data_IF_145619042196
#
_entry.id   IF_145619042196
#
_cell.length_a   1.000
_cell.length_b   1.000
_cell.length_c   1.000
_cell.angle_alpha   90.00
_cell.angle_beta   90.00
_cell.angle_gamma   90.00
#
_symmetry.space_group_name_H-M   'P 1'
#
loop_
_entity.id
_entity.type
_entity.pdbx_description
1 polymer ?
#
# COMPACT_ATOMS: atom_id res chain seq x y z
N UNK A 1 -37.49 -30.73 3.82
CA UNK A 1 -36.46 -29.86 4.39
C UNK A 1 -35.53 -29.63 3.30
N UNK A 2 -35.56 -29.65 2.66
CA UNK A 2 -34.76 -29.29 1.36
C UNK A 2 -34.76 -27.94 0.57
N UNK A 3 -35.42 -27.17 0.89
CA UNK A 3 -35.87 -25.56 0.71
C UNK A 3 -34.72 -24.94 1.74
N UNK A 4 -34.62 -25.25 2.58
CA UNK A 4 -33.92 -24.31 3.94
C UNK A 4 -32.50 -24.33 3.80
N UNK A 5 -32.09 -25.57 3.01
CA UNK A 5 -30.84 -25.94 2.54
C UNK A 5 -29.72 -24.97 1.52
N UNK A 6 -30.94 -24.59 0.31
CA UNK A 6 -30.80 -23.59 -0.53
C UNK A 6 -30.85 -22.14 0.03
N UNK A 7 -31.47 -22.03 0.94
CA UNK A 7 -31.55 -20.61 1.11
C UNK A 7 -30.38 -20.04 2.18
N UNK A 8 -29.96 -21.32 2.65
CA UNK A 8 -28.36 -21.19 4.11
C UNK A 8 -27.42 -20.78 2.68
N UNK A 9 -27.48 -21.89 1.45
CA UNK A 9 -26.14 -21.80 0.38
C UNK A 9 -25.76 -20.59 -0.13
N UNK A 10 -27.07 -19.84 -0.30
CA UNK A 10 -27.49 -18.53 -1.16
C UNK A 10 -26.73 -17.78 -0.43
N UNK A 11 -27.09 -17.59 1.07
CA UNK A 11 -26.89 -16.77 1.94
C UNK A 11 -25.78 -16.45 2.61
N UNK A 12 -24.73 -17.70 2.51
CA UNK A 12 -23.75 -17.90 2.76
C UNK A 12 -22.62 -17.61 1.39
N UNK A 13 -23.04 -17.65 0.09
CA UNK A 13 -22.48 -17.39 -0.98
C UNK A 13 -22.54 -15.67 -0.92
N UNK A 14 -23.80 -14.94 -0.78
CA UNK A 14 -23.70 -13.88 -0.78
C UNK A 14 -23.25 -12.43 0.55
N UNK A 15 -22.94 -13.61 1.65
CA UNK A 15 -21.69 -12.61 2.83
C UNK A 15 -20.60 -12.54 2.14
N UNK A 16 -20.10 -13.53 1.11
CA UNK A 16 -18.99 -13.61 0.62
C UNK A 16 -18.18 -12.07 -0.17
N UNK A 17 -19.63 -11.70 -0.75
CA UNK A 17 -19.77 -10.43 -1.42
C UNK A 17 -19.99 -9.17 -0.26
N UNK A 18 -19.02 -9.32 0.85
CA UNK A 18 -18.48 -8.22 1.45
C UNK A 18 -17.94 -7.11 0.75
N UNK A 19 -18.21 -6.18 0.44
CA UNK A 19 -17.96 -5.30 -0.63
C UNK A 19 -16.50 -4.68 -0.08
N UNK A 20 -15.21 -5.49 -0.52
CA UNK A 20 -14.02 -4.96 0.20
C UNK A 20 -13.72 -3.73 -1.55
N UNK A 21 -13.97 -2.61 -0.88
CA UNK A 21 -14.02 -1.56 -2.17
C UNK A 21 -11.78 -1.85 -2.60
N UNK A 22 -12.29 -2.42 -3.54
CA UNK A 22 -10.98 -2.65 -4.21
C UNK A 22 -10.55 -1.36 -4.42
N UNK A 23 -9.33 -1.02 -4.02
CA UNK A 23 -8.81 0.48 -4.87
C UNK A 23 -8.57 0.31 -5.74
N UNK A 24 -9.42 1.12 -6.43
CA UNK A 24 -9.02 1.27 -8.00
C UNK A 24 -7.75 2.55 -8.53
N UNK A 25 -7.04 2.27 -9.44
CA UNK A 25 -5.92 3.00 -9.22
C UNK A 25 -6.56 3.68 -10.78
N UNK A 26 -5.63 5.03 -11.88
CA UNK A 26 -6.24 5.34 -12.81
C UNK A 26 -4.83 5.92 -13.27
N UNK A 27 -4.37 5.85 -14.93
CA UNK A 27 -3.45 6.17 -15.06
C UNK A 27 -3.67 8.09 -15.87
N UNK A 28 -3.06 8.84 -14.92
CA UNK A 28 -3.05 10.60 -15.25
C UNK A 28 -3.57 10.81 -16.79
N UNK A 29 -3.25 10.39 -17.85
CA UNK A 29 -3.13 10.23 -19.06
C UNK A 29 -4.49 9.70 -19.58
N UNK A 30 -5.40 9.36 -18.72
CA UNK A 30 -6.38 8.05 -19.17
C UNK A 30 -6.10 6.63 -19.95
N UNK A 31 -4.82 6.77 -19.56
CA UNK A 31 -3.56 5.04 -20.37
C UNK A 31 -4.44 4.28 -19.46
N UNK A 32 -4.85 2.91 -20.30
CA UNK A 32 -4.66 1.40 -19.77
C UNK A 32 -3.80 1.39 -18.35
N UNK A 33 -4.30 0.80 -17.40
CA UNK A 33 -3.31 -0.36 -16.30
C UNK A 33 -3.34 -1.18 -16.29
N UNK A 34 -2.11 -1.56 -16.48
CA UNK A 34 -1.46 -2.77 -16.25
C UNK A 34 -2.00 -3.41 -14.88
N UNK A 35 -2.44 -4.38 -14.51
CA UNK A 35 -2.52 -5.05 -13.15
C UNK A 35 -2.06 -6.15 -13.12
N UNK A 36 -1.64 -7.00 -12.18
CA UNK A 36 -1.75 -8.33 -11.80
C UNK A 36 -0.91 -9.02 -10.49
N UNK A 37 -1.37 -9.99 -10.13
CA UNK A 37 -1.08 -10.84 -8.68
C UNK A 37 -0.92 -11.94 -8.05
N UNK A 38 0.18 -11.82 -7.35
CA UNK A 38 0.74 -13.16 -7.01
C UNK A 38 0.25 -13.46 -5.52
N UNK A 39 0.22 -14.73 -4.99
CA UNK A 39 0.19 -15.10 -3.95
C UNK A 39 1.74 -15.16 -3.12
N UNK A 40 2.56 -14.50 -2.04
CA UNK A 40 3.37 -14.75 -1.52
C UNK A 40 3.84 -15.16 -0.36
N UNK A 41 4.30 -16.22 0.06
CA UNK A 41 4.59 -16.56 1.33
C UNK A 41 5.48 -15.79 2.06
N UNK A 42 5.61 -16.07 3.67
CA UNK A 42 6.52 -15.40 4.26
C UNK A 42 7.76 -15.78 3.76
N UNK A 43 8.90 -15.11 3.95
CA UNK A 43 10.37 -15.19 3.15
C UNK A 43 10.83 -15.10 1.78
N UNK A 44 9.54 -15.60 1.04
CA UNK A 44 9.52 -15.35 -0.30
C UNK A 44 9.41 -14.57 -1.17
N UNK A 45 9.92 -14.32 -2.24
CA UNK A 45 10.00 -13.23 -3.01
C UNK A 45 8.86 -13.70 -4.96
N UNK A 46 8.31 -12.76 -5.20
CA UNK A 46 7.77 -12.45 -6.31
C UNK A 46 7.96 -11.63 -7.54
N UNK A 47 8.36 -11.28 -8.51
CA UNK A 47 7.97 -10.39 -9.24
C UNK A 47 6.87 -10.23 -10.40
N UNK A 48 6.17 -9.38 -9.71
CA UNK A 48 4.81 -8.89 -10.40
C UNK A 48 4.77 -7.41 -10.92
N UNK A 49 4.67 -7.57 -12.36
CA UNK A 49 5.28 -6.68 -13.61
C UNK A 49 6.52 -5.98 -13.30
N UNK A 50 7.40 -7.20 -13.47
CA UNK A 50 8.54 -6.90 -13.22
C UNK A 50 8.94 -6.31 -11.73
N UNK A 51 8.13 -5.93 -10.92
CA UNK A 51 8.74 -5.52 -9.37
C UNK A 51 8.64 -6.59 -8.68
N UNK A 52 9.96 -7.22 -7.83
CA UNK A 52 10.01 -7.94 -6.91
C UNK A 52 9.78 -7.59 -5.57
N UNK A 53 8.78 -8.19 -5.20
CA UNK A 53 8.04 -7.94 -3.77
C UNK A 53 8.01 -9.13 -3.21
N UNK A 54 8.75 -9.02 -1.47
CA UNK A 54 8.51 -10.14 -0.60
C UNK A 54 8.29 -10.13 0.93
N UNK A 55 7.62 -11.37 0.93
CA UNK A 55 6.82 -11.07 2.35
C UNK A 55 7.86 -11.01 3.27
N UNK A 56 7.95 -10.21 4.23
CA UNK A 56 8.68 -9.94 5.72
C UNK A 56 7.92 -11.16 6.85
N UNK A 57 6.67 -10.37 6.96
CA UNK A 57 5.64 -10.92 8.27
C UNK A 57 4.33 -11.38 7.14
N UNK A 58 3.62 -12.32 7.78
CA UNK A 58 2.20 -12.33 7.70
C UNK A 58 0.99 -12.17 8.94
N UNK A 59 0.33 -12.03 8.94
CA UNK A 59 -0.77 -12.56 9.94
C UNK A 59 -1.92 -12.01 9.91
N UNK A 60 -2.89 -13.05 9.95
CA UNK A 60 -4.37 -13.40 9.93
C UNK A 60 -5.15 -13.14 11.31
N UNK A 61 -6.16 -11.93 11.62
CA UNK A 61 -7.49 -11.95 12.43
C UNK A 61 -8.23 -12.80 11.71
N UNK A 62 -8.67 -14.35 12.02
CA UNK A 62 -9.70 -15.28 11.60
C UNK A 62 -10.50 -14.35 11.93
N UNK A 63 -10.62 -13.70 13.46
CA UNK A 63 -12.47 -13.42 14.10
C UNK A 63 -12.65 -12.46 13.44
N UNK A 64 -11.96 -11.19 12.93
CA UNK A 64 -12.22 -9.81 12.76
C UNK A 64 -11.81 -9.98 11.04
N UNK A 65 -11.33 -11.01 10.56
CA UNK A 65 -11.47 -11.43 8.68
C UNK A 65 -10.66 -9.76 8.47
N UNK A 66 -9.21 -9.85 8.70
CA UNK A 66 -8.66 -9.05 7.89
C UNK A 66 -6.92 -9.72 8.49
N UNK A 67 -6.21 -8.94 7.18
CA UNK A 67 -4.74 -9.82 7.56
C UNK A 67 -4.15 -8.41 7.14
N UNK A 68 -2.74 -8.20 7.95
CA UNK A 68 -1.65 -7.56 7.70
C UNK A 68 -0.49 -8.14 7.48
N UNK A 69 0.54 -7.72 6.35
CA UNK A 69 1.39 -7.96 5.93
C UNK A 69 2.55 -7.29 5.59
N UNK A 70 3.71 -7.08 6.47
CA UNK A 70 4.46 -6.37 6.09
C UNK A 70 6.01 -6.83 4.77
N UNK A 71 5.29 -5.99 3.59
CA UNK A 71 6.03 -6.14 2.48
C UNK A 71 7.53 -5.21 2.51
N UNK A 72 8.31 -5.61 1.36
CA UNK A 72 9.84 -5.30 1.16
C UNK A 72 9.64 -5.50 -0.07
N UNK A 73 9.96 -4.40 -0.97
CA UNK A 73 9.45 -3.55 -2.04
C UNK A 73 10.62 -3.29 -2.73
N UNK A 74 11.02 -3.90 -3.95
CA UNK A 74 12.42 -3.72 -4.85
C UNK A 74 13.60 -4.73 -3.91
N UNK A 75 13.43 -6.25 -4.31
CA UNK A 75 13.73 -6.92 -3.17
C UNK A 75 14.48 -8.08 -3.85
N UNK A 76 15.40 -8.49 -2.98
CA UNK A 76 15.63 -10.04 -3.38
C UNK A 76 16.30 -10.62 -2.37
N UNK A 77 16.41 -12.46 -2.74
CA UNK A 77 16.74 -13.21 -1.73
C UNK A 77 18.22 -13.11 -1.91
N UNK A 78 19.31 -13.42 -1.11
CA UNK A 78 20.52 -13.98 -0.93
C UNK A 78 20.74 -14.82 0.12
N UNK A 79 22.07 -15.75 -0.20
CA UNK A 79 22.25 -16.78 0.83
C UNK A 79 24.09 -16.22 0.95
N UNK A 80 24.46 -16.59 1.93
CA UNK A 80 26.19 -16.39 2.31
C UNK A 80 26.01 -17.59 3.15
N UNK A 81 27.57 -18.28 2.43
CA UNK A 81 27.21 -19.76 2.92
C UNK A 81 28.75 -19.62 4.60
N UNK A 82 29.13 -18.79 4.47
CA UNK A 82 29.84 -18.55 5.73
C UNK A 82 30.22 -17.36 5.91
N UNK A 83 31.21 -17.03 6.87
CA UNK A 83 31.71 -15.29 7.27
C UNK A 83 32.24 -14.74 6.54
N UNK A 84 33.12 -15.32 5.86
CA UNK A 84 34.50 -14.73 5.05
C UNK A 84 33.55 -14.56 3.53
N UNK A 85 32.57 -14.70 3.36
CA UNK A 85 31.56 -14.21 1.95
C UNK A 85 31.08 -13.07 2.54
N UNK A 86 30.83 -12.64 1.21
CA UNK A 86 30.06 -11.83 1.18
C UNK A 86 29.35 -11.51 -0.05
N UNK A 87 28.00 -11.23 0.01
CA UNK A 87 27.28 -11.24 -1.71
C UNK A 87 26.83 -9.69 -1.63
N UNK A 88 27.23 -9.11 -3.03
CA UNK A 88 26.29 -8.42 -3.97
C UNK A 88 25.01 -8.14 -3.73
N UNK A 89 24.39 -7.21 -3.61
CA UNK A 89 23.03 -6.92 -3.40
C UNK A 89 22.35 -6.09 -4.53
N UNK A 90 21.73 -6.08 -6.10
CA UNK A 90 21.22 -5.24 -6.70
C UNK A 90 19.85 -5.14 -6.64
N UNK A 91 19.23 -3.96 -6.46
CA UNK A 91 18.17 -3.67 -6.10
C UNK A 91 18.07 -2.69 -7.31
N UNK A 92 16.63 -2.14 -7.52
CA UNK A 92 16.37 -1.43 -8.97
C UNK A 92 16.91 0.06 -7.97
N UNK A 93 16.88 0.75 -6.71
CA UNK A 93 16.83 1.74 -6.30
C UNK A 93 18.29 2.08 -5.94
N UNK A 94 18.89 0.97 -5.25
CA UNK A 94 19.90 1.03 -4.82
C UNK A 94 20.62 -0.56 -4.91
N UNK A 95 22.21 -0.25 -4.69
CA UNK A 95 23.39 -1.50 -4.51
C UNK A 95 23.86 -1.64 -3.06
N UNK A 96 23.91 -3.31 -2.44
CA UNK A 96 24.81 -3.53 -1.73
C UNK A 96 25.43 -4.49 -1.61
N UNK A 97 26.14 -4.75 -0.22
CA UNK A 97 27.03 -5.37 0.02
C UNK A 97 26.10 -6.42 1.15
N UNK A 98 26.27 -7.09 1.57
CA UNK A 98 25.73 -8.38 2.37
C UNK A 98 26.72 -9.08 3.19
N UNK A 99 26.91 -9.29 4.18
CA UNK A 99 27.79 -10.46 4.69
C UNK A 99 27.52 -10.59 6.66
N UNK A 100 28.11 -11.68 6.71
CA UNK A 100 27.72 -11.77 8.31
C UNK A 100 29.34 -12.07 9.19
N UNK A 101 29.25 -12.00 10.73
CA UNK A 101 30.42 -12.08 11.39
C UNK A 101 30.36 -13.28 11.76
N UNK A 102 28.74 -13.73 12.21
CA UNK A 102 28.70 -14.65 13.73
C UNK A 102 27.29 -14.90 13.64
N UNK A 103 27.02 -16.08 13.65
CA UNK A 103 25.74 -16.99 13.84
C UNK A 103 25.21 -17.68 14.93
N UNK A 104 24.30 -17.77 15.48
CA UNK A 104 24.05 -18.79 16.47
C UNK A 104 22.42 -19.63 15.65
N UNK A 105 22.15 -20.27 16.17
CA UNK A 105 21.02 -21.14 15.86
C UNK A 105 19.57 -20.00 15.29
N UNK A 106 19.41 -19.09 15.95
CA UNK A 106 18.29 -18.28 15.66
C UNK A 106 18.95 -17.06 15.21
N UNK A 107 19.42 -16.46 15.68
CA UNK A 107 20.28 -14.72 15.38
C UNK A 107 21.65 -15.21 14.50
N UNK A 108 21.53 -13.82 14.00
CA UNK A 108 23.00 -13.37 12.94
C UNK A 108 23.25 -12.14 13.09
N UNK A 109 24.76 -11.99 12.97
CA UNK A 109 25.48 -10.09 13.17
C UNK A 109 25.87 -10.08 11.62
N UNK A 110 24.53 -9.50 11.20
CA UNK A 110 24.85 -9.34 9.78
C UNK A 110 25.03 -7.82 9.42
N UNK A 111 25.81 -7.58 8.20
CA UNK A 111 26.18 -6.66 8.21
C UNK A 111 25.82 -5.62 6.56
N UNK A 112 25.36 -4.22 6.61
CA UNK A 112 24.13 -4.34 5.20
C UNK A 112 24.70 -2.62 5.45
N UNK A 113 24.64 -2.16 3.76
CA UNK A 113 25.11 -0.74 3.49
C UNK A 113 25.97 0.25 4.64
N UNK A 114 27.20 -0.53 4.88
CA UNK A 114 27.84 -0.36 6.15
C UNK A 114 27.24 -0.09 7.89
N UNK A 115 26.00 -0.55 8.36
CA UNK A 115 25.93 -0.82 9.58
C UNK A 115 25.95 -1.84 9.61
N UNK A 116 26.34 -2.62 10.95
CA UNK A 116 26.02 -3.90 11.57
C UNK A 116 24.93 -4.00 12.93
N UNK A 117 24.23 -5.15 12.29
CA UNK A 117 23.40 -5.54 13.81
C UNK A 117 22.92 -6.71 13.86
N UNK A 118 22.75 -7.00 14.81
CA UNK A 118 21.95 -8.57 15.35
C UNK A 118 20.69 -8.65 15.04
N UNK A 119 20.44 -9.80 14.36
CA UNK A 119 18.86 -9.56 13.57
C UNK A 119 18.39 -11.45 14.11
N UNK A 120 17.28 -11.81 14.81
CA UNK A 120 16.36 -12.89 15.11
C UNK A 120 16.25 -13.12 13.45
N UNK A 121 15.99 -14.71 13.60
CA UNK A 121 15.33 -15.35 12.18
C UNK A 121 14.27 -14.99 12.70
N UNK A 122 13.26 -14.29 11.27
CA UNK A 122 12.18 -13.64 11.07
C UNK A 122 11.59 -12.28 11.52
N UNK A 123 12.28 -11.43 12.27
CA UNK A 123 12.81 -10.39 12.24
C UNK A 123 13.01 -9.19 11.15
N UNK A 124 12.01 -8.44 11.15
CA UNK A 124 11.66 -7.11 9.76
C UNK A 124 12.52 -6.33 10.24
N UNK A 125 13.75 -6.15 9.71
CA UNK A 125 14.67 -5.25 10.56
C UNK A 125 15.45 -4.41 9.53
N UNK A 126 16.05 -3.00 10.07
CA UNK A 126 15.84 -1.50 9.10
C UNK A 126 17.67 -1.42 9.07
N UNK A 127 18.44 -2.13 8.02
CA UNK A 127 19.77 -1.81 8.30
C UNK A 127 20.54 -1.18 7.58
N UNK A 128 20.95 -0.23 7.46
CA UNK A 128 22.17 0.94 6.64
C UNK A 128 21.64 1.06 5.13
N UNK A 129 19.94 1.48 5.56
CA UNK A 129 19.35 1.87 4.62
C UNK A 129 18.34 0.81 3.60
N UNK A 130 18.67 -0.41 4.25
CA UNK A 130 17.45 -1.33 3.95
C UNK A 130 16.87 -2.21 4.12
N UNK A 131 16.43 -2.58 4.46
CA UNK A 131 15.54 -3.42 5.12
C UNK A 131 15.67 -5.38 5.08
N UNK A 132 15.84 -6.06 5.95
CA UNK A 132 16.11 -7.67 5.78
C UNK A 132 15.96 -8.17 6.71
N UNK A 133 15.28 -9.59 6.45
CA UNK A 133 15.09 -10.55 7.46
C UNK A 133 15.81 -11.83 7.12
N UNK A 134 16.03 -12.23 8.24
CA UNK A 134 16.91 -13.63 8.32
C UNK A 134 15.54 -14.98 7.90
N UNK A 135 15.74 -15.24 7.06
CA UNK A 135 14.40 -16.28 6.39
C UNK A 135 14.68 -17.52 7.19
N UNK A 136 16.13 -18.11 7.40
CA UNK A 136 17.02 -19.43 7.95
C UNK A 136 18.20 -19.35 8.26
N UNK A 137 18.50 -20.12 9.31
CA UNK A 137 20.16 -20.44 9.58
C UNK A 137 20.36 -21.81 9.62
N UNK A 138 21.43 -22.26 8.93
CA UNK A 138 22.06 -23.70 8.94
C UNK A 138 23.43 -23.50 9.59
N UNK A 139 23.54 -24.07 10.77
CA UNK A 139 24.42 -24.37 11.15
C UNK A 139 24.78 -22.90 12.32
N UNK A 140 25.95 -22.96 12.96
CA UNK A 140 26.83 -21.73 13.74
C UNK A 140 27.84 -21.29 13.33
N UNK A 141 28.40 -20.51 13.99
CA UNK A 141 29.31 -19.78 14.32
C UNK A 141 30.12 -19.00 12.66
N UNK A 142 31.31 -19.03 12.40
CA UNK A 142 31.53 -18.32 11.07
C UNK A 142 31.69 -19.61 9.81
N UNK A 143 30.55 -20.76 9.93
CA UNK A 143 30.16 -21.73 8.71
C UNK A 143 28.85 -21.96 8.64
N UNK A 144 28.02 -21.00 9.46
CA UNK A 144 26.74 -20.98 8.88
C UNK A 144 26.32 -20.78 7.78
N UNK A 145 24.88 -21.76 7.30
CA UNK A 145 24.36 -20.79 5.97
C UNK A 145 23.26 -19.66 6.22
N UNK A 146 23.18 -18.67 5.89
CA UNK A 146 22.29 -17.82 6.30
C UNK A 146 20.98 -17.55 4.82
N UNK A 147 20.12 -17.99 4.69
CA UNK A 147 18.86 -17.35 3.61
C UNK A 147 18.49 -15.82 4.22
N UNK A 148 18.28 -14.65 3.43
CA UNK A 148 18.48 -13.18 3.64
C UNK A 148 16.64 -13.26 2.75
N UNK A 149 16.06 -12.48 2.99
CA UNK A 149 15.08 -11.66 2.40
C UNK A 149 15.37 -10.02 2.70
N UNK A 150 16.24 -9.58 1.33
CA UNK A 150 16.37 -7.84 1.69
C UNK A 150 15.84 -7.22 0.70
N UNK A 151 15.14 -6.07 1.04
CA UNK A 151 14.43 -4.73 -0.09
C UNK A 151 14.98 -3.24 0.44
N UNK A 152 14.74 -2.57 -0.41
CA UNK A 152 14.82 -1.41 -0.03
C UNK A 152 13.60 -0.53 0.48
N UNK A 153 12.52 -0.93 0.30
CA UNK A 153 11.02 -0.22 0.90
C UNK A 153 10.53 -0.93 1.75
N UNK A 154 10.58 -0.71 2.93
CA UNK A 154 9.44 -1.56 3.86
C UNK A 154 7.92 -1.03 4.22
N UNK A 155 6.79 -1.79 3.70
CA UNK A 155 5.62 -1.78 3.75
C UNK A 155 4.62 -2.17 4.31
N UNK A 156 4.13 -1.73 5.78
CA UNK A 156 2.72 -2.83 6.38
C UNK A 156 1.49 -2.36 6.08
N UNK A 157 0.88 -3.03 5.49
CA UNK A 157 -0.41 -3.06 4.72
C UNK A 157 -1.38 -4.37 5.43
N UNK A 158 -2.80 -3.49 5.37
CA UNK A 158 -3.74 -4.31 6.27
C UNK A 158 -5.23 -4.04 5.33
N UNK A 159 -5.66 -5.34 5.44
CA UNK A 159 -6.67 -5.28 4.29
C UNK A 159 -7.92 -3.83 4.56
N UNK A 160 -7.97 -4.75 6.34
CA UNK A 160 -8.77 -2.74 6.29
C UNK A 160 -8.66 -1.54 6.50
N UNK A 161 -7.73 -1.52 6.97
CA UNK A 161 -6.90 0.35 7.20
C UNK A 161 -6.32 1.19 6.11
N UNK A 162 -5.45 0.18 5.87
CA UNK A 162 -4.55 0.96 4.52
C UNK A 162 -3.92 -0.25 3.59
N UNK A 163 -4.90 -0.97 3.23
CA UNK A 163 -4.39 -1.94 2.03
C UNK A 163 -3.83 -1.72 0.93
N UNK A 164 -3.01 -0.28 0.88
CA UNK A 164 -2.72 -0.34 -0.30
C UNK A 164 -1.73 0.79 -0.03
N UNK A 165 -0.70 0.89 -1.22
CA UNK A 165 0.62 2.15 -1.19
C UNK A 165 0.93 2.40 -2.94
N UNK A 166 1.26 3.66 -3.16
CA UNK A 166 1.80 4.01 -4.53
C UNK A 166 3.23 3.94 -3.76
N UNK A 167 4.57 3.28 -4.50
CA UNK A 167 5.81 3.67 -4.69
C UNK A 167 6.22 3.94 -6.26
N UNK A 168 7.59 4.93 -5.83
CA UNK A 168 7.84 5.10 -7.07
C UNK A 168 9.49 4.56 -7.26
N UNK A 169 9.58 3.67 -8.08
CA UNK A 169 10.70 3.04 -8.55
C UNK A 169 11.57 3.17 -10.08
N UNK A 170 12.58 4.14 -10.04
CA UNK A 170 13.29 3.89 -11.04
C UNK A 170 12.11 5.01 -12.25
N UNK A 171 11.72 6.10 -11.69
CA UNK A 171 10.88 7.40 -12.19
C UNK A 171 9.35 6.29 -12.44
N UNK A 172 9.11 5.12 -11.96
CA UNK A 172 7.77 4.20 -12.63
C UNK A 172 7.34 4.45 -11.21
N UNK A 173 5.78 4.72 -11.08
CA UNK A 173 5.17 4.36 -10.19
C UNK A 173 4.46 2.97 -10.26
N UNK A 174 4.25 2.44 -8.64
CA UNK A 174 3.47 0.82 -8.89
C UNK A 174 2.39 1.39 -7.55
N UNK A 175 1.57 0.91 -7.97
CA UNK A 175 0.28 0.93 -6.93
C UNK A 175 0.35 -0.78 -6.38
N UNK A 176 0.59 -1.01 -5.04
CA UNK A 176 0.77 -2.04 -4.52
C UNK A 176 -0.92 -2.14 -3.62
N UNK A 177 -1.50 -3.44 -4.13
CA UNK A 177 -2.39 -3.15 -2.90
C UNK A 177 -2.26 -5.00 -2.09
N UNK A 178 -2.44 -5.31 -0.84
CA UNK A 178 -2.86 -6.29 -0.06
C UNK A 178 -4.13 -6.60 -0.50
N UNK A 179 -4.59 -7.99 -0.59
CA UNK A 179 -5.80 -7.98 -1.36
C UNK A 179 -6.64 -9.26 -0.73
N UNK A 180 -5.50 -10.35 0.19
CA UNK A 180 -5.60 -11.11 0.73
C UNK A 180 -4.41 -11.50 1.21
N UNK A 181 -4.66 -13.15 1.71
CA UNK A 181 -3.45 -13.92 2.40
C UNK A 181 -3.78 -15.09 3.46
N UNK A 182 -3.01 -15.49 4.25
CA UNK A 182 -3.21 -16.44 5.42
C UNK A 182 -2.31 -15.66 6.73
N UNK A 183 -1.83 -16.28 7.29
CA UNK A 183 -1.27 -16.36 8.50
C UNK A 183 0.52 -16.31 8.30
N UNK A 184 0.45 -16.81 6.91
CA UNK A 184 1.93 -17.16 6.83
C UNK A 184 2.07 -16.62 4.92
N UNK A 185 1.30 -16.12 4.31
CA UNK A 185 0.92 -15.99 2.98
C UNK A 185 0.39 -14.21 2.98
N UNK A 186 1.20 -13.85 1.63
CA UNK A 186 0.01 -12.73 1.50
C UNK A 186 -0.18 -12.46 0.08
N UNK A 187 -1.36 -12.21 -0.36
CA UNK A 187 -1.53 -11.57 -1.58
C UNK A 187 -1.52 -10.19 -2.13
N UNK A 188 -0.76 -10.29 -3.04
CA UNK A 188 -0.42 -8.92 -3.60
C UNK A 188 -0.51 -8.26 -4.82
N UNK A 189 -1.39 -7.45 -5.20
CA UNK A 189 -1.87 -7.17 -6.26
C UNK A 189 -1.17 -5.89 -6.77
N UNK A 190 -0.55 -6.04 -8.16
CA UNK A 190 0.35 -4.48 -8.15
C UNK A 190 -0.32 -3.59 -9.32
N UNK A 191 -0.23 -2.95 -9.34
CA UNK A 191 -0.85 -1.65 -10.83
C UNK A 191 0.33 -1.11 -11.18
N UNK A 192 0.03 -0.67 -12.55
CA UNK A 192 1.09 0.43 -13.14
C UNK A 192 0.71 1.37 -14.49
N UNK A 193 1.12 2.28 -14.49
CA UNK A 193 0.66 2.67 -15.81
C UNK A 193 1.74 2.19 -17.32
N UNK A 194 1.56 2.50 -18.27
CA UNK A 194 2.36 2.39 -19.38
C UNK A 194 3.19 3.70 -19.52
N UNK A 195 1.93 4.44 -19.71
CA UNK A 195 2.80 6.12 -19.57
C UNK A 195 2.07 6.78 -18.83
N UNK A 196 2.53 8.13 -18.14
CA UNK A 196 1.83 9.03 -17.26
C UNK A 196 2.10 8.31 -15.74
N UNK A 197 1.39 8.91 -14.56
CA UNK A 197 1.57 8.35 -13.20
C UNK A 197 0.38 7.90 -13.03
N UNK A 198 0.54 7.28 -11.60
CA UNK A 198 -0.30 6.43 -11.19
C UNK A 198 -1.47 7.71 -10.10
N UNK A 199 -2.67 7.37 -10.28
CA UNK A 199 -3.63 7.96 -9.20
C UNK A 199 -4.73 7.27 -8.20
N UNK A 200 -4.17 7.40 -7.13
CA UNK A 200 -5.42 6.69 -6.53
C UNK A 200 -6.69 6.74 -6.93
N UNK A 201 -8.04 6.28 -7.43
CA UNK A 201 -9.39 6.86 -7.35
C UNK A 201 -10.09 6.38 -6.43
N UNK A 202 -10.87 7.41 -5.59
CA UNK A 202 -11.82 7.33 -4.47
C UNK A 202 -13.01 6.41 -5.13
N UNK A 203 -12.97 5.16 -4.61
CA UNK A 203 -14.23 4.93 -4.83
C UNK A 203 -15.55 6.05 -4.79
N UNK A 204 -15.97 6.08 -5.88
CA UNK A 204 -17.78 6.49 -5.99
C UNK A 204 -18.37 5.57 -5.38
N UNK A 205 -19.08 5.57 -3.91
CA UNK A 205 -19.95 5.57 -3.05
C UNK A 205 -20.98 6.02 -4.03
N UNK A 206 -21.68 5.14 -5.10
CA UNK A 206 -22.74 5.61 -5.00
C UNK A 206 -23.83 6.33 -3.42
N UNK A 207 -23.99 7.19 -3.71
CA UNK A 207 -24.89 8.05 -2.89
C UNK A 207 -26.24 7.93 -4.04
N UNK A 208 -27.04 7.08 -3.84
CA UNK A 208 -28.13 6.97 -3.74
C UNK A 208 -29.20 7.83 -2.69
N UNK A 209 -28.58 8.92 -3.42
CA UNK A 209 -29.40 10.22 -3.11
C UNK A 209 -30.83 10.03 -3.94
N UNK A 210 -31.93 9.44 -4.13
CA UNK A 210 -33.51 10.36 -4.41
C UNK A 210 -33.44 10.94 -3.66
N UNK A 211 -33.71 12.26 -4.55
CA UNK A 211 -34.41 13.22 -4.31
C UNK A 211 -35.06 13.20 -5.69
N UNK A 212 -36.22 13.81 -5.98
CA UNK A 212 -37.13 14.37 -6.91
C UNK A 212 -36.60 14.87 -7.79
N UNK A 213 -36.86 14.41 -9.15
CA UNK A 213 -37.01 15.19 -9.92
C UNK A 213 -38.35 16.11 -10.12
N UNK A 214 -38.41 16.98 -9.46
CA UNK A 214 -39.07 18.41 -9.74
C UNK A 214 -38.55 18.64 -11.33
N UNK A 215 -40.22 18.27 -12.09
CA UNK A 215 -40.09 18.28 -13.38
C UNK A 215 -40.34 19.36 -13.45
N UNK A 216 -39.82 20.40 -13.69
CA UNK A 216 -39.71 22.07 -14.26
C UNK A 216 -39.84 21.27 -16.21
N UNK A 217 -41.40 21.61 -16.19
CA UNK A 217 -41.73 21.61 -17.68
C UNK A 217 -41.04 23.11 -18.55
N UNK A 218 -40.06 22.59 -19.06
CA UNK A 218 -39.50 23.86 -19.48
C UNK A 218 -40.07 23.43 -21.14
N UNK A 219 -41.27 23.95 -21.52
CA UNK A 219 -41.62 24.07 -22.70
C UNK A 219 -40.51 25.06 -23.64
N UNK A 220 -39.39 24.51 -24.36
CA UNK A 220 -39.11 25.48 -25.63
C UNK A 220 -39.74 25.72 -26.87
N UNK A 221 -40.54 26.90 -26.36
CA UNK A 221 -40.78 27.31 -28.25
C UNK A 221 -39.74 28.45 -28.33
N UNK A 222 -38.92 28.10 -29.15
CA UNK A 222 -38.22 28.95 -30.30
C UNK A 222 -38.61 30.15 -30.07
N UNK A 223 -38.86 31.28 -30.00
CA UNK A 223 -38.69 32.62 -30.61
C UNK A 223 -38.00 33.92 -29.78
N UNK A 224 -36.83 34.57 -30.28
CA UNK A 224 -36.24 35.43 -29.96
C UNK A 224 -36.73 36.93 -29.56
N UNK A 225 -36.31 37.13 -28.46
CA UNK A 225 -35.62 38.75 -28.20
C UNK A 225 -34.83 38.94 -27.09
N UNK A 226 -33.65 39.57 -27.18
CA UNK A 226 -32.76 39.91 -26.40
C UNK A 226 -32.97 41.56 -25.88
N UNK A 227 -33.44 41.30 -24.55
CA UNK A 227 -33.33 42.31 -23.76
C UNK A 227 -32.47 42.10 -22.32
N UNK A 228 -31.32 43.20 -23.10
CA UNK A 228 -30.13 43.06 -21.78
C UNK A 228 -31.27 43.29 -20.40
N UNK A 229 -31.08 42.49 -19.68
CA UNK A 229 -31.26 42.89 -17.74
C UNK A 229 -30.10 42.36 -17.00
N UNK A 230 -29.56 43.91 -16.70
CA UNK A 230 -28.56 43.82 -15.43
C UNK A 230 -28.74 42.97 -14.96
N UNK A 231 -27.50 41.89 -14.82
CA UNK A 231 -27.39 41.52 -13.56
C UNK A 231 -26.75 41.95 -12.56
N UNK A 232 -27.29 42.52 -11.36
CA UNK A 232 -27.09 43.09 -10.19
C UNK A 232 -25.77 42.21 -9.47
N UNK A 233 -24.67 42.79 -9.04
CA UNK A 233 -23.73 41.88 -8.76
C UNK A 233 -24.10 41.67 -7.14
N UNK A 234 -24.01 40.47 -7.02
CA UNK A 234 -24.08 39.84 -5.65
C UNK A 234 -22.67 39.12 -5.23
N UNK A 235 -21.87 39.86 -4.92
CA UNK A 235 -20.67 39.50 -3.92
C UNK A 235 -20.52 38.02 -3.71
N UNK A 236 -18.96 37.94 -4.33
CA UNK A 236 -18.34 36.77 -3.82
C UNK A 236 -18.39 36.43 -2.20
N UNK A 237 -19.04 35.65 -1.69
CA UNK A 237 -18.80 34.73 -0.74
C UNK A 237 -17.05 34.20 -0.88
N UNK A 238 -16.17 34.84 -0.34
CA UNK A 238 -14.74 34.20 -0.19
C UNK A 238 -15.02 32.84 0.75
N UNK A 239 -14.68 31.80 0.69
CA UNK A 239 -14.67 30.43 0.99
C UNK A 239 -14.30 31.15 2.40
N UNK A 240 -15.21 30.90 3.39
CA UNK A 240 -14.82 31.20 4.58
C UNK A 240 -13.31 30.22 4.75
N UNK A 241 -12.17 30.90 5.22
CA UNK A 241 -11.13 30.37 5.61
C UNK A 241 -11.21 29.62 7.06
N UNK A 242 -11.60 28.31 7.35
CA UNK A 242 -12.13 27.53 8.55
C UNK A 242 -10.29 27.92 9.33
N UNK A 243 -10.23 28.37 10.19
CA UNK A 243 -9.01 28.58 11.05
C UNK A 243 -8.74 26.93 11.18
N UNK A 244 -7.67 26.68 10.96
CA UNK A 244 -7.15 25.53 10.95
C UNK A 244 -6.14 25.39 12.82
N UNK A 245 -6.97 24.75 13.42
CA UNK A 245 -5.96 24.83 14.54
C UNK A 245 -4.89 23.76 14.82
N UNK A 246 -4.00 24.17 15.30
CA UNK A 246 -2.68 23.66 15.30
C UNK A 246 -2.51 22.76 16.93
N UNK A 247 -2.44 21.22 16.59
CA UNK A 247 -2.42 20.81 17.68
C UNK A 247 -0.99 20.02 17.47
N UNK A 248 -0.53 19.39 18.98
CA UNK A 248 0.35 18.36 19.16
C UNK A 248 -0.08 17.10 19.74
N UNK A 249 0.48 16.02 18.79
CA UNK A 249 0.82 15.00 19.31
C UNK A 249 2.12 14.10 18.91
N UNK A 250 2.75 13.61 20.19
CA UNK A 250 3.98 12.63 19.87
C UNK A 250 5.26 13.45 19.41
N UNK A 251 5.11 15.07 19.48
CA UNK A 251 6.24 15.84 18.76
C UNK A 251 6.02 16.21 17.40
N UNK A 252 4.36 15.81 17.03
CA UNK A 252 4.25 16.16 15.83
C UNK A 252 3.20 16.72 15.50
N UNK A 253 3.90 17.61 14.83
CA UNK A 253 2.63 18.65 14.48
C UNK A 253 1.09 18.36 13.42
N UNK A 254 -0.10 18.39 13.66
CA UNK A 254 -0.73 18.22 12.90
C UNK A 254 -1.74 19.63 12.73
N UNK A 255 -2.52 19.34 11.26
CA UNK A 255 -3.86 20.51 11.23
C UNK A 255 -5.25 19.49 11.35
N UNK A 256 -5.84 20.11 12.46
CA UNK A 256 -7.05 19.59 12.23
C UNK A 256 -8.27 20.26 11.96
N UNK A 257 -9.18 19.77 10.76
CA UNK A 257 -10.11 20.26 10.40
C UNK A 257 -11.22 19.20 11.14
N UNK A 258 -12.58 19.69 11.70
CA UNK A 258 -13.20 19.01 12.39
C UNK A 258 -13.64 17.79 12.12
N UNK A 259 -12.97 16.88 12.93
CA UNK A 259 -12.92 15.36 12.44
C UNK A 259 -12.55 13.76 11.86
N UNK A 260 -11.14 15.04 10.89
CA UNK A 260 -9.64 13.99 10.31
C UNK A 260 -8.42 14.63 10.58
N UNK A 261 -7.98 13.57 11.83
CA UNK A 261 -6.67 13.77 11.87
C UNK A 261 -5.41 13.09 10.27
N UNK A 262 -5.40 14.34 9.44
CA UNK A 262 -4.39 13.96 8.25
C UNK A 262 -3.34 14.32 8.03
N UNK A 263 -2.14 13.00 7.90
CA UNK A 263 -1.17 13.43 8.34
C UNK A 263 -0.23 13.84 6.87
N UNK A 264 -0.41 15.53 6.51
CA UNK A 264 0.29 15.52 5.41
C UNK A 264 1.69 15.68 5.35
N UNK A 265 2.24 14.95 4.55
CA UNK A 265 3.27 15.35 3.26
C UNK A 265 2.83 15.49 1.73
N UNK A 266 1.62 15.80 1.88
CA UNK A 266 1.13 16.35 0.43
C UNK A 266 1.37 17.86 0.08
N UNK A 267 2.52 17.91 -0.80
CA UNK A 267 2.94 19.14 -1.37
C UNK A 267 1.71 20.32 -1.63
N UNK A 268 2.23 21.40 -0.74
CA UNK A 268 1.91 22.82 -1.20
C UNK A 268 0.89 23.57 -0.10
N UNK A 269 0.12 22.90 0.48
CA UNK A 269 -0.74 23.70 1.74
C UNK A 269 -0.11 23.90 3.12
N UNK A 270 0.44 25.01 3.54
CA UNK A 270 1.03 25.81 4.24
C UNK A 270 -0.12 26.57 4.94
N UNK A 271 -0.48 25.93 6.32
CA UNK A 271 -1.23 25.96 7.56
C UNK A 271 -0.08 27.45 8.38
N UNK A 272 -0.92 28.76 7.46
CA UNK A 272 -0.36 29.87 8.45
C UNK A 272 -1.16 30.05 9.85
#
# INVERSE_FOLDING_TARGET
MKKGLFLFIICIILIQISISSAIQYACSDNGAINTDSEEISEGDIKSILGLKIGVCDSSENSIQKWIESTLFIDSNLVTLQNSSESQSIELKQANGTVSYTNATSDSARITLGGSTEEIEIGDCSSLGGFNVMINSIEGTGSTAIIDLLVGYTKKTLNTKLNNSNIVTINSKQYGITLIGGSSNDATVKVSTCRTGDLTQVAEITNIENSTNLNQTNITINDTTNIENQTIENQTQVLPTVKECSVGFRNGTRYCNTEEKYINQSLSGQSCA
#
